data_IF_294789035298
#
_entry.id   IF_294789035298
#
_cell.length_a   1.000
_cell.length_b   1.000
_cell.length_c   1.000
_cell.angle_alpha   90.00
_cell.angle_beta   90.00
_cell.angle_gamma   90.00
#
_symmetry.space_group_name_H-M   'P 1'
#
loop_
_entity.id
_entity.type
_entity.pdbx_description
1 polymer ?
#
# COMPACT_ATOMS: atom_id res chain seq x y z
N UNK A 1 -48.02 3.72 10.67
CA UNK A 1 -47.50 3.34 9.43
C UNK A 1 -46.66 3.87 9.12
N UNK A 2 -45.63 3.15 9.06
CA UNK A 2 -44.73 3.79 8.46
C UNK A 2 -44.20 3.81 6.22
N UNK A 3 -43.93 4.51 6.45
CA UNK A 3 -43.98 4.96 4.77
C UNK A 3 -43.11 3.97 4.66
N UNK A 4 -43.02 4.03 2.95
CA UNK A 4 -41.79 3.95 1.66
C UNK A 4 -40.57 5.19 1.66
N UNK A 5 -39.39 5.15 2.28
CA UNK A 5 -38.50 5.83 1.97
C UNK A 5 -37.26 5.50 1.23
N UNK A 6 -36.73 6.24 0.82
CA UNK A 6 -35.53 6.17 -0.42
C UNK A 6 -34.71 7.47 -0.54
N UNK A 7 -33.38 6.87 -0.68
CA UNK A 7 -31.90 7.57 -0.88
C UNK A 7 -31.88 7.94 -2.36
N UNK A 8 -32.32 9.19 -2.67
CA UNK A 8 -31.76 9.82 -4.31
C UNK A 8 -30.45 10.44 -4.35
N UNK A 9 -30.13 10.88 -2.95
CA UNK A 9 -28.11 11.36 -3.67
C UNK A 9 -27.32 11.02 -1.97
N UNK A 10 -26.34 10.84 -1.99
CA UNK A 10 -25.22 10.54 -1.22
C UNK A 10 -23.78 11.83 -1.79
N UNK A 11 -24.17 12.45 -0.60
CA UNK A 11 -22.70 13.60 -1.00
C UNK A 11 -21.39 13.66 -0.20
N UNK A 12 -20.29 13.06 0.03
CA UNK A 12 -19.36 12.80 0.77
C UNK A 12 -18.40 13.97 0.53
N UNK A 13 -18.14 15.05 0.72
CA UNK A 13 -17.01 15.74 1.37
C UNK A 13 -15.78 15.41 2.38
N UNK A 14 -14.66 15.74 1.72
CA UNK A 14 -13.34 15.12 2.01
C UNK A 14 -12.23 16.38 1.84
N UNK A 15 -11.49 16.67 3.03
CA UNK A 15 -10.25 17.23 3.23
C UNK A 15 -9.49 16.77 3.24
N UNK A 16 -8.71 16.46 2.01
CA UNK A 16 -7.04 16.25 2.58
C UNK A 16 -6.72 14.52 2.99
N UNK A 17 -7.30 13.12 2.34
CA UNK A 17 -7.25 12.01 2.91
C UNK A 17 -5.65 11.72 3.20
N UNK A 18 -4.94 11.10 4.23
CA UNK A 18 -4.14 10.52 4.56
C UNK A 18 -3.86 9.50 5.57
N UNK A 19 -2.74 8.34 5.07
CA UNK A 19 -3.05 6.85 5.30
C UNK A 19 -2.66 7.36 6.40
N UNK A 20 -3.52 6.13 7.97
CA UNK A 20 -3.02 6.17 9.06
C UNK A 20 -3.20 7.62 10.03
N UNK A 21 -4.01 8.44 9.24
CA UNK A 21 -4.28 9.35 10.13
C UNK A 21 -5.80 9.68 10.52
N UNK A 22 -6.41 10.43 11.09
CA UNK A 22 -7.97 10.44 11.09
C UNK A 22 -8.63 12.03 10.38
N UNK A 23 -8.74 11.16 9.48
CA UNK A 23 -9.56 11.94 8.35
C UNK A 23 -10.82 12.38 8.86
N UNK A 24 -10.98 13.87 8.96
CA UNK A 24 -12.72 14.70 8.80
C UNK A 24 -12.88 14.68 7.48
N UNK A 25 -13.84 13.57 7.73
CA UNK A 25 -15.23 13.22 6.58
C UNK A 25 -16.32 14.11 6.45
N UNK A 26 -16.92 14.21 6.01
CA UNK A 26 -18.42 14.77 5.85
C UNK A 26 -19.35 14.20 5.11
N UNK A 27 -20.23 13.15 5.40
CA UNK A 27 -21.65 12.89 4.38
C UNK A 27 -22.65 13.78 5.20
N UNK A 28 -22.96 13.80 3.72
CA UNK A 28 -24.61 14.38 3.30
C UNK A 28 -25.24 13.48 2.43
N UNK A 29 -26.41 13.38 3.16
CA UNK A 29 -27.53 12.27 2.81
C UNK A 29 -28.76 12.92 2.41
N UNK A 30 -29.62 12.80 1.33
CA UNK A 30 -30.59 13.36 1.04
C UNK A 30 -31.94 12.34 0.85
N UNK A 31 -32.97 12.32 1.63
CA UNK A 31 -33.70 11.13 1.94
C UNK A 31 -35.28 11.70 1.11
N UNK A 32 -35.97 11.10 0.35
CA UNK A 32 -37.55 11.57 0.04
C UNK A 32 -38.24 10.39 1.38
N UNK A 33 -38.70 11.08 1.94
CA UNK A 33 -40.02 10.69 2.75
C UNK A 33 -41.07 10.82 2.08
N UNK A 34 -42.01 10.12 1.86
CA UNK A 34 -43.54 10.70 1.37
C UNK A 34 -44.35 10.79 2.46
N UNK A 35 -44.33 10.64 3.43
CA UNK A 35 -44.75 10.34 5.13
C UNK A 35 -44.39 11.50 6.34
N UNK A 36 -43.33 11.50 5.98
CA UNK A 36 -42.38 11.93 7.30
C UNK A 36 -42.06 11.62 8.60
N UNK A 37 -42.20 10.02 8.13
CA UNK A 37 -42.29 9.36 9.74
C UNK A 37 -41.10 9.00 9.82
N UNK A 38 -39.79 8.64 9.18
CA UNK A 38 -38.65 8.82 9.40
C UNK A 38 -37.74 8.90 10.82
N UNK A 39 -37.76 8.06 11.45
CA UNK A 39 -37.01 8.15 12.71
C UNK A 39 -35.65 8.40 12.27
N UNK A 40 -34.61 7.63 12.05
CA UNK A 40 -33.27 7.79 11.94
C UNK A 40 -32.84 7.02 10.73
N UNK A 41 -31.50 7.49 10.36
CA UNK A 41 -30.64 7.59 9.62
C UNK A 41 -29.31 6.85 9.59
N UNK A 42 -29.34 5.74 9.03
CA UNK A 42 -27.38 4.94 9.51
C UNK A 42 -26.54 5.64 8.35
N UNK A 43 -25.11 5.58 8.70
CA UNK A 43 -24.03 5.02 7.99
C UNK A 43 -23.41 4.66 8.22
N UNK A 44 -22.81 3.50 7.34
CA UNK A 44 -21.33 2.07 7.75
C UNK A 44 -20.56 2.61 7.01
N UNK A 45 -19.53 2.92 7.65
CA UNK A 45 -17.98 3.28 6.78
C UNK A 45 -17.50 1.68 6.77
N UNK A 46 -17.10 1.09 5.31
CA UNK A 46 -16.10 0.12 5.41
C UNK A 46 -14.47 0.42 4.90
N UNK A 47 -13.87 0.12 5.27
CA UNK A 47 -12.66 0.26 5.09
C UNK A 47 -11.46 -0.82 5.09
N UNK A 48 -10.88 -1.79 4.30
CA UNK A 48 -10.08 -2.73 4.67
C UNK A 48 -11.01 -3.73 5.75
N UNK A 49 -10.29 -4.18 6.42
CA UNK A 49 -11.13 -4.63 7.98
C UNK A 49 -11.56 -3.96 8.70
N UNK A 50 -11.86 -2.57 9.08
CA UNK A 50 -12.03 -1.79 9.95
C UNK A 50 -13.98 -1.12 9.28
N UNK A 51 -14.45 -1.35 10.18
CA UNK A 51 -16.64 -1.39 10.36
C UNK A 51 -16.40 0.07 11.15
N UNK A 52 -17.16 0.86 11.18
CA UNK A 52 -17.59 1.87 12.04
C UNK A 52 -18.96 2.25 11.25
N UNK A 53 -20.28 2.61 12.11
CA UNK A 53 -21.06 2.70 12.05
C UNK A 53 -21.50 4.09 12.70
N UNK A 54 -22.47 4.65 11.91
CA UNK A 54 -22.51 6.17 12.62
C UNK A 54 -24.27 6.62 12.66
N UNK A 55 -24.67 7.49 13.33
CA UNK A 55 -26.19 7.78 13.12
C UNK A 55 -26.19 8.92 12.53
N UNK A 56 -27.13 9.73 11.60
CA UNK A 56 -27.24 10.99 11.03
C UNK A 56 -27.93 11.63 11.58
N UNK A 57 -27.79 12.92 11.39
CA UNK A 57 -28.54 14.03 12.02
C UNK A 57 -29.45 15.11 10.84
N UNK A 58 -30.52 15.12 11.53
CA UNK A 58 -31.08 16.35 10.84
C UNK A 58 -31.83 17.48 11.76
N UNK A 59 -30.71 17.73 12.25
CA UNK A 59 -30.69 18.84 14.13
C UNK A 59 -30.17 20.34 13.99
N UNK A 60 -29.88 20.31 12.66
CA UNK A 60 -28.99 21.93 12.22
C UNK A 60 -27.94 21.58 13.24
N UNK A 61 -27.51 20.49 13.97
CA UNK A 61 -25.98 20.42 14.60
C UNK A 61 -25.25 19.31 14.16
N UNK A 62 -24.15 18.59 14.77
CA UNK A 62 -23.09 18.08 14.05
C UNK A 62 -22.70 17.94 12.61
N UNK A 63 -22.68 19.21 11.66
CA UNK A 63 -22.28 18.62 10.30
C UNK A 63 -23.67 19.15 9.44
N UNK A 64 -24.76 19.22 10.08
CA UNK A 64 -26.23 20.04 9.60
C UNK A 64 -25.86 21.31 9.52
N UNK A 65 -26.84 21.58 8.41
CA UNK A 65 -26.70 23.36 8.11
C UNK A 65 -28.58 23.79 8.67
N UNK A 66 -29.22 22.87 8.19
CA UNK A 66 -30.79 23.26 8.37
C UNK A 66 -31.82 22.39 8.91
N UNK A 67 -31.92 22.71 9.84
CA UNK A 67 -32.99 21.42 10.93
C UNK A 67 -34.35 21.50 9.86
N UNK A 68 -34.31 19.88 10.04
CA UNK A 68 -35.87 19.80 9.59
C UNK A 68 -36.34 19.82 7.84
N UNK A 69 -34.95 19.62 7.19
CA UNK A 69 -35.18 20.23 5.36
C UNK A 69 -35.09 19.00 5.03
N UNK A 70 -35.08 17.91 5.50
CA UNK A 70 -34.54 16.13 5.04
C UNK A 70 -33.58 15.98 4.37
N UNK A 71 -32.16 17.05 4.98
CA UNK A 71 -30.71 16.49 4.67
C UNK A 71 -29.95 16.05 5.91
N UNK A 72 -29.89 14.51 5.67
CA UNK A 72 -29.57 13.71 6.98
C UNK A 72 -27.79 14.39 6.99
N UNK A 73 -27.39 14.89 8.02
CA UNK A 73 -25.89 15.12 7.83
C UNK A 73 -25.15 14.39 8.97
N UNK A 74 -23.72 14.63 8.52
CA UNK A 74 -22.64 14.09 9.85
C UNK A 74 -21.35 14.83 9.64
N UNK A 75 -20.73 15.03 10.76
CA UNK A 75 -19.31 15.60 10.04
C UNK A 75 -18.47 14.18 11.32
N UNK A 76 -17.88 13.55 11.41
CA UNK A 76 -17.24 12.62 11.61
C UNK A 76 -15.64 12.48 11.32
N UNK A 77 -14.64 11.49 11.65
CA UNK A 77 -13.48 11.59 11.78
C UNK A 77 -13.11 9.34 11.16
N UNK A 78 -12.64 9.66 9.94
CA UNK A 78 -12.33 8.42 10.01
C UNK A 78 -10.97 7.74 9.66
N UNK A 79 -10.43 6.70 10.93
CA UNK A 79 -9.20 6.26 10.64
C UNK A 79 -9.01 5.14 9.81
N UNK A 80 -8.22 5.32 8.68
CA UNK A 80 -8.31 4.64 7.80
C UNK A 80 -7.02 4.11 7.79
N UNK A 81 -6.62 2.18 8.59
CA UNK A 81 -5.92 2.26 8.29
C UNK A 81 -5.19 1.14 7.24
N UNK A 82 -5.65 0.62 6.56
CA UNK A 82 -5.72 -0.42 5.19
C UNK A 82 -6.88 -0.12 4.68
N UNK A 83 -6.78 -0.13 2.83
CA UNK A 83 -7.11 0.13 1.73
C UNK A 83 -7.39 1.02 1.02
N UNK A 84 -7.37 0.94 -0.60
CA UNK A 84 -7.30 2.20 -1.13
C UNK A 84 -8.76 2.73 -1.46
N UNK A 85 -9.47 2.23 -1.22
CA UNK A 85 -11.24 2.54 -1.56
C UNK A 85 -11.74 2.21 0.36
N UNK A 86 -12.50 3.43 0.50
CA UNK A 86 -13.64 3.27 1.55
C UNK A 86 -14.78 2.88 0.69
N UNK A 87 -15.51 1.91 1.03
CA UNK A 87 -17.20 2.11 0.60
C UNK A 87 -18.38 2.30 1.89
N UNK A 88 -19.07 3.49 2.43
CA UNK A 88 -20.22 4.03 2.82
C UNK A 88 -21.30 3.27 2.41
N UNK A 89 -21.90 3.11 2.95
CA UNK A 89 -23.37 2.76 3.06
C UNK A 89 -24.37 2.88 3.79
N UNK A 90 -25.45 3.48 3.58
CA UNK A 90 -26.54 4.48 4.40
C UNK A 90 -28.06 3.78 4.31
N UNK A 91 -28.73 3.60 4.88
CA UNK A 91 -29.98 3.09 5.15
C UNK A 91 -30.67 3.97 6.14
N UNK A 92 -31.99 4.11 6.33
CA UNK A 92 -32.48 4.67 6.93
C UNK A 92 -34.12 3.60 7.27
N UNK A 93 -34.46 4.17 8.71
CA UNK A 93 -35.21 3.19 9.55
C UNK A 93 -36.72 4.19 9.53
N UNK A 94 -38.12 3.74 9.07
CA UNK A 94 -39.13 3.98 9.30
C UNK A 94 -39.77 3.45 9.60
N UNK A 95 -40.05 3.35 10.80
CA UNK A 95 -41.26 2.13 11.77
C UNK A 95 -40.13 0.73 11.50
N UNK A 96 -41.32 0.10 10.85
CA UNK A 96 -41.23 -1.47 11.08
C UNK A 96 -40.49 -1.22 9.33
N UNK A 97 -40.56 -0.50 8.72
CA UNK A 97 -39.65 -0.94 7.43
C UNK A 97 -38.21 -0.31 7.23
N UNK A 98 -37.22 -0.65 6.54
CA UNK A 98 -36.46 -0.67 6.21
C UNK A 98 -36.24 0.01 4.79
N UNK A 99 -35.24 0.82 4.15
CA UNK A 99 -35.18 1.63 2.97
C UNK A 99 -33.66 0.76 2.73
N UNK A 100 -33.76 0.57 1.08
CA UNK A 100 -33.03 0.16 0.64
C UNK A 100 -31.72 1.14 0.95
N UNK A 101 -30.05 0.08 0.47
CA UNK A 101 -28.87 0.53 1.19
C UNK A 101 -28.62 1.31 -0.10
N UNK A 102 -27.77 3.03 0.26
CA UNK A 102 -27.21 3.48 -1.14
C UNK A 102 -25.69 3.16 -0.32
N UNK A 103 -25.00 2.71 -1.94
CA UNK A 103 -23.83 2.88 -1.60
C UNK A 103 -22.94 3.76 -1.84
N UNK A 104 -21.84 4.35 -1.41
CA UNK A 104 -20.74 5.48 -2.00
C UNK A 104 -19.64 4.63 -2.06
N UNK A 105 -18.48 5.61 -2.78
CA UNK A 105 -17.03 5.16 -2.91
C UNK A 105 -15.88 6.01 -2.50
N UNK A 106 -15.48 6.08 -1.99
CA UNK A 106 -14.51 7.22 -1.16
C UNK A 106 -12.98 6.60 -1.57
N UNK A 107 -12.28 6.94 -3.19
CA UNK A 107 -10.96 6.98 -3.09
C UNK A 107 -10.16 7.50 -2.00
N UNK A 108 -9.28 6.74 -1.08
CA UNK A 108 -8.47 7.30 -0.92
C UNK A 108 -7.16 7.66 -1.28
N UNK A 109 -6.29 8.26 -1.26
CA UNK A 109 -5.35 8.75 -1.74
C UNK A 109 -4.27 8.12 -0.51
N UNK A 110 -3.15 7.32 -0.93
CA UNK A 110 -2.03 6.58 -0.26
C UNK A 110 -1.05 7.82 -0.66
N UNK A 111 -0.39 8.40 0.24
CA UNK A 111 0.63 8.92 -0.49
C UNK A 111 1.69 7.70 -0.37
N UNK A 112 2.20 7.14 -2.09
CA UNK A 112 2.61 6.25 -2.39
C UNK A 112 3.81 6.31 -1.61
N UNK A 113 3.94 5.22 -0.59
CA UNK A 113 5.38 5.51 0.44
C UNK A 113 6.70 5.03 -0.31
N UNK A 114 7.59 6.11 -0.41
CA UNK A 114 8.93 6.21 -0.29
C UNK A 114 9.53 5.50 -1.20
N UNK A 115 9.24 5.16 -2.46
CA UNK A 115 8.97 4.36 -3.86
C UNK A 115 10.90 4.41 -4.13
N UNK A 116 11.22 3.24 -4.25
CA UNK A 116 12.44 2.76 -4.61
C UNK A 116 12.92 3.74 -5.59
N UNK A 117 11.95 4.01 -7.09
CA UNK A 117 12.25 5.43 -7.50
C UNK A 117 12.53 6.63 -6.89
N UNK A 118 12.15 7.36 -5.48
CA UNK A 118 12.21 8.69 -5.14
C UNK A 118 14.26 8.35 -4.38
N UNK A 119 14.12 6.80 -3.66
CA UNK A 119 15.49 6.59 -3.24
C UNK A 119 16.52 6.90 -4.33
N UNK A 120 16.35 6.29 -5.60
CA UNK A 120 16.73 6.42 -6.68
C UNK A 120 17.06 7.88 -7.48
N UNK A 121 16.18 8.78 -7.55
CA UNK A 121 16.12 9.60 -7.67
C UNK A 121 17.11 10.57 -6.71
N UNK A 122 16.88 10.60 -5.62
CA UNK A 122 17.79 11.45 -4.71
C UNK A 122 18.71 11.34 -3.81
N UNK A 123 19.51 10.04 -4.77
CA UNK A 123 20.98 10.16 -4.40
C UNK A 123 21.15 8.91 -4.11
N UNK A 124 20.41 7.70 -4.43
CA UNK A 124 21.21 6.13 -4.17
C UNK A 124 21.51 5.50 -5.11
N UNK A 125 21.84 6.28 -6.22
CA UNK A 125 22.58 5.70 -7.73
C UNK A 125 24.43 5.38 -6.97
N UNK A 126 24.67 6.83 -6.96
CA UNK A 126 25.87 6.95 -6.10
C UNK A 126 27.03 6.25 -5.03
N UNK A 127 25.96 5.63 -4.34
CA UNK A 127 25.82 4.27 -3.24
C UNK A 127 25.91 3.09 -4.22
N UNK A 128 24.78 3.23 -5.00
CA UNK A 128 25.00 1.33 -5.67
C UNK A 128 26.23 1.72 -6.60
N UNK A 129 26.67 2.24 -7.15
CA UNK A 129 27.95 2.52 -7.86
C UNK A 129 29.18 2.00 -7.03
N UNK A 130 29.21 3.22 -6.33
CA UNK A 130 30.18 2.42 -5.08
C UNK A 130 30.78 0.79 -4.70
N UNK A 131 29.52 0.51 -4.50
CA UNK A 131 29.44 -0.87 -3.87
C UNK A 131 29.77 -1.79 -4.94
N UNK A 132 29.10 -1.75 -6.16
CA UNK A 132 29.16 -2.05 -6.85
C UNK A 132 30.91 -2.46 -7.95
N UNK A 133 31.48 -1.59 -8.06
CA UNK A 133 32.65 -1.15 -7.81
C UNK A 133 33.92 -1.50 -7.07
N UNK A 134 33.71 -1.53 -6.05
CA UNK A 134 34.25 -2.34 -4.74
C UNK A 134 33.73 -3.64 -5.06
N UNK A 135 33.36 -4.04 -4.99
CA UNK A 135 33.02 -5.88 -5.34
C UNK A 135 33.64 -6.24 -6.66
N UNK A 136 33.46 -5.50 -7.78
CA UNK A 136 34.77 -6.27 -8.75
C UNK A 136 35.99 -5.66 -8.45
N UNK A 137 36.56 -4.59 -7.85
CA UNK A 137 38.10 -4.45 -6.93
C UNK A 137 38.49 -6.01 -6.24
N UNK A 138 37.45 -6.56 -5.41
CA UNK A 138 37.89 -7.17 -5.04
C UNK A 138 37.62 -8.24 -5.34
N UNK A 139 36.73 -8.83 -6.12
CA UNK A 139 36.59 -9.76 -7.43
C UNK A 139 38.01 -9.63 -7.60
N UNK A 140 38.24 -9.14 -8.91
CA UNK A 140 39.75 -8.67 -9.62
C UNK A 140 40.79 -9.54 -8.55
N UNK A 141 40.92 -8.78 -7.18
CA UNK A 141 42.17 -9.41 -6.39
C UNK A 141 41.98 -10.69 -6.21
N UNK A 142 41.44 -11.06 -5.71
CA UNK A 142 40.79 -12.68 -5.52
C UNK A 142 41.22 -13.59 -6.96
N UNK A 143 40.73 -13.39 -7.91
CA UNK A 143 41.05 -13.56 -9.06
C UNK A 143 42.26 -14.19 -9.42
N UNK A 144 43.25 -12.74 -9.23
CA UNK A 144 44.62 -12.44 -9.45
C UNK A 144 45.15 -13.67 -8.37
N UNK A 145 45.12 -13.78 -7.21
CA UNK A 145 45.55 -14.35 -6.41
C UNK A 145 45.31 -16.26 -6.69
N UNK A 146 44.37 -16.21 -6.82
CA UNK A 146 44.11 -18.05 -7.47
C UNK A 146 44.61 -17.74 -8.69
N UNK A 147 45.13 -17.21 -9.76
CA UNK A 147 46.09 -17.17 -11.18
C UNK A 147 47.50 -17.75 -10.71
N UNK A 148 48.12 -17.18 -9.50
CA UNK A 148 49.11 -17.51 -9.14
C UNK A 148 49.67 -18.72 -8.56
N UNK A 149 48.61 -19.07 -8.18
CA UNK A 149 48.81 -20.68 -7.47
C UNK A 149 48.28 -21.61 -8.09
N UNK A 150 47.61 -21.20 -9.63
CA UNK A 150 47.51 -22.28 -10.46
C UNK A 150 48.71 -22.13 -11.42
N UNK A 151 49.13 -21.13 -11.27
CA UNK A 151 50.51 -20.75 -12.36
C UNK A 151 52.02 -21.84 -11.96
N UNK A 152 51.98 -21.45 -10.74
CA UNK A 152 52.52 -22.65 -9.69
C UNK A 152 52.32 -23.72 -9.29
N UNK A 153 51.00 -24.47 -9.52
CA UNK A 153 50.80 -25.98 -9.73
C UNK A 153 51.01 -26.10 -11.28
N UNK A 154 50.85 -25.56 -12.12
CA UNK A 154 51.07 -26.02 -13.95
C UNK A 154 52.66 -25.84 -14.27
N UNK A 155 53.55 -24.79 -13.35
CA UNK A 155 55.29 -25.65 -13.32
C UNK A 155 55.16 -26.47 -12.70
N UNK A 156 54.95 -26.78 -11.72
CA UNK A 156 55.10 -28.71 -11.05
C UNK A 156 54.84 -29.85 -11.76
N UNK A 157 53.05 -29.10 -13.05
CA UNK A 157 53.17 -30.17 -13.47
C UNK A 157 54.26 -30.44 -14.85
N UNK A 158 54.80 -29.62 -15.43
CA UNK A 158 55.50 -29.43 -16.31
C UNK A 158 56.69 -29.63 -15.93
N UNK A 159 57.02 -29.92 -14.51
CA UNK A 159 58.38 -30.57 -13.99
C UNK A 159 58.59 -32.21 -13.82
N UNK A 160 57.22 -32.41 -14.08
CA UNK A 160 57.05 -34.15 -14.47
C UNK A 160 57.30 -34.50 -16.05
N UNK A 161 56.65 -33.76 -16.70
CA UNK A 161 56.87 -33.86 -18.21
C UNK A 161 58.47 -34.14 -18.73
N UNK A 162 59.46 -32.91 -18.11
CA UNK A 162 60.79 -32.98 -18.22
C UNK A 162 61.50 -34.01 -17.98
N UNK A 163 60.83 -35.10 -17.48
CA UNK A 163 62.00 -36.42 -17.02
C UNK A 163 61.82 -37.06 -18.72
N UNK A 164 62.91 -36.82 -19.15
CA UNK A 164 63.12 -38.08 -20.46
C UNK A 164 63.56 -39.64 -19.75
N UNK A 165 63.07 -40.46 -19.45
CA UNK A 165 63.45 -41.84 -19.97
C UNK A 165 64.68 -42.19 -20.44
N UNK A 166 65.35 -41.50 -21.14
CA UNK A 166 66.57 -41.85 -21.97
C UNK A 166 67.53 -41.14 -21.07
N UNK A 167 67.74 -40.31 -20.78
CA UNK A 167 68.42 -40.23 -19.82
C UNK A 167 69.24 -40.93 -18.49
N UNK A 168 68.13 -41.70 -18.23
CA UNK A 168 68.30 -43.32 -17.39
C UNK A 168 69.22 -44.67 -17.75
N UNK A 169 69.05 -44.77 -19.46
CA UNK A 169 69.51 -45.86 -20.33
C UNK A 169 70.41 -45.56 -20.51
N UNK A 170 71.43 -44.24 -20.52
CA UNK A 170 72.70 -43.91 -20.93
C UNK A 170 73.96 -44.28 -19.71
N UNK A 171 73.09 -44.52 -18.32
CA UNK A 171 73.68 -44.87 -17.22
C UNK A 171 73.76 -46.13 -16.76
N UNK A 172 72.87 -46.97 -17.45
CA UNK A 172 72.92 -48.90 -17.38
C UNK A 172 74.00 -49.01 -18.04
N UNK A 173 74.67 -48.72 -19.05
CA UNK A 173 75.47 -49.35 -20.07
C UNK A 173 77.14 -49.34 -20.52
N UNK A 174 77.23 -48.23 -18.85
CA UNK A 174 79.19 -48.28 -18.37
C UNK A 174 78.62 -50.12 -17.48
#
# INVERSE_FOLDING_TARGET
MGGWCFFYFLFIKKKNQKLGESNPIFVTVRLDDLDGTTQMVFCKFKAGAVEQEFELRDDGLGGDSIAGDDIWSIQTALLVNDGSIAQVEVWAIDGEVVSPILFGQLPIKSEENNNIISWFLSGGLPLLAFMITLFLAIGILYSLNRRKELAKDLEMIESWSTFDPRELDDEFNE
#
